data_IF_458311285091
#
_entry.id   IF_458311285091
#
_cell.length_a   1.000
_cell.length_b   1.000
_cell.length_c   1.000
_cell.angle_alpha   90.00
_cell.angle_beta   90.00
_cell.angle_gamma   90.00
#
_symmetry.space_group_name_H-M   'P 1'
#
loop_
_entity.id
_entity.type
_entity.pdbx_description
1 polymer ?
#
# COMPACT_ATOMS: atom_id res chain seq x y z
N UNK A 1 -32.89 -31.52 8.65
CA UNK A 1 -32.87 -30.84 8.85
C UNK A 1 -31.73 -30.32 8.89
N UNK A 2 -30.86 -30.41 7.51
CA UNK A 2 -29.06 -30.01 6.96
C UNK A 2 -29.09 -29.13 6.23
N UNK A 3 -30.18 -28.09 5.58
CA UNK A 3 -29.95 -26.98 4.76
C UNK A 3 -29.44 -26.06 5.16
N UNK A 4 -28.82 -26.01 6.22
CA UNK A 4 -28.54 -24.40 7.71
C UNK A 4 -27.05 -24.40 7.18
N UNK A 5 -26.44 -25.65 7.49
CA UNK A 5 -24.90 -25.35 6.96
C UNK A 5 -24.56 -25.08 5.84
N UNK A 6 -24.72 -26.13 4.66
CA UNK A 6 -24.53 -25.92 3.29
C UNK A 6 -24.84 -24.21 3.06
N UNK A 7 -26.06 -24.13 3.05
CA UNK A 7 -26.37 -22.07 2.76
C UNK A 7 -25.74 -20.98 3.20
N UNK A 8 -24.83 -21.33 4.77
CA UNK A 8 -23.89 -20.41 5.20
C UNK A 8 -22.75 -20.53 4.82
N UNK A 9 -22.40 -22.14 4.42
CA UNK A 9 -20.83 -22.14 4.27
C UNK A 9 -20.93 -21.53 2.64
N UNK A 10 -21.87 -21.84 2.23
CA UNK A 10 -21.75 -20.90 0.31
C UNK A 10 -21.80 -19.68 0.10
N UNK A 11 -22.46 -19.28 1.11
CA UNK A 11 -22.66 -17.80 1.65
C UNK A 11 -21.46 -17.03 2.31
N UNK A 12 -20.73 -17.76 3.10
CA UNK A 12 -19.32 -17.40 3.74
C UNK A 12 -18.04 -17.70 2.32
N UNK A 13 -17.89 -18.23 1.62
CA UNK A 13 -16.94 -18.70 0.16
C UNK A 13 -17.77 -17.82 -0.55
N UNK A 14 -18.50 -17.51 -0.58
CA UNK A 14 -19.15 -15.89 -1.63
C UNK A 14 -18.67 -14.68 -1.25
N UNK A 15 -18.37 -15.11 -0.13
CA UNK A 15 -17.81 -13.58 0.63
C UNK A 15 -16.89 -13.22 0.25
N UNK A 16 -16.01 -14.65 0.92
CA UNK A 16 -14.32 -14.80 1.06
C UNK A 16 -13.91 -14.50 -0.49
N UNK A 17 -14.71 -15.02 -1.81
CA UNK A 17 -14.32 -15.08 -3.26
C UNK A 17 -15.05 -13.29 -3.59
N UNK A 18 -15.25 -12.64 -3.59
CA UNK A 18 -15.55 -10.97 -3.32
C UNK A 18 -14.43 -10.01 -2.54
N UNK A 19 -14.19 -11.15 -1.44
CA UNK A 19 -12.83 -9.82 -0.86
C UNK A 19 -11.70 -10.52 -1.48
N UNK A 20 -11.30 -11.54 -2.11
CA UNK A 20 -10.10 -11.91 -2.76
C UNK A 20 -10.18 -10.82 -3.87
N UNK A 21 -11.21 -10.54 -4.80
CA UNK A 21 -11.50 -10.02 -5.84
C UNK A 21 -11.31 -8.14 -5.58
N UNK A 22 -12.16 -7.57 -4.41
CA UNK A 22 -11.63 -6.36 -4.13
C UNK A 22 -10.52 -5.96 -3.66
N UNK A 23 -9.95 -6.78 -2.87
CA UNK A 23 -8.49 -6.70 -2.74
C UNK A 23 -6.92 -6.60 -3.41
N UNK A 24 -7.52 -7.71 -4.69
CA UNK A 24 -6.75 -7.58 -5.87
C UNK A 24 -6.68 -6.66 -6.87
N UNK A 25 -7.63 -5.89 -6.76
CA UNK A 25 -8.37 -4.70 -7.13
C UNK A 25 -7.66 -3.66 -6.41
N UNK A 26 -7.31 -3.58 -5.37
CA UNK A 26 -6.40 -2.70 -4.52
C UNK A 26 -5.10 -2.51 -5.01
N UNK A 27 -4.97 -4.11 -4.80
CA UNK A 27 -3.33 -4.15 -5.38
C UNK A 27 -2.67 -3.75 -6.49
N UNK A 28 -3.44 -4.46 -7.10
CA UNK A 28 -3.45 -3.50 -8.70
C UNK A 28 -3.18 -2.22 -8.97
N UNK A 29 -3.90 -1.63 -8.52
CA UNK A 29 -4.85 -0.05 -8.54
C UNK A 29 -3.00 0.76 -7.85
N UNK A 30 -3.23 0.39 -6.67
CA UNK A 30 -1.97 0.59 -5.52
C UNK A 30 -0.38 0.73 -6.36
N UNK A 31 -0.37 -0.67 -6.61
CA UNK A 31 1.22 -1.13 -7.52
C UNK A 31 1.17 -0.48 -8.90
N UNK A 32 0.36 0.52 -9.48
CA UNK A 32 0.20 0.81 -10.85
C UNK A 32 0.61 1.87 -10.62
N UNK A 33 -0.01 2.52 -9.83
CA UNK A 33 0.32 3.92 -9.01
C UNK A 33 1.63 4.35 -8.69
N UNK A 34 2.35 3.23 -7.69
CA UNK A 34 3.48 3.57 -7.21
C UNK A 34 4.54 3.17 -8.50
N UNK A 35 4.50 1.95 -9.53
CA UNK A 35 5.14 2.26 -10.83
C UNK A 35 5.35 3.43 -11.31
N UNK A 36 3.67 4.44 -11.81
CA UNK A 36 3.83 5.74 -11.97
C UNK A 36 4.75 6.60 -11.14
N UNK A 37 4.87 6.72 -9.84
CA UNK A 37 5.82 7.43 -9.02
C UNK A 37 7.19 6.77 -9.39
N UNK A 38 7.65 5.65 -9.99
CA UNK A 38 8.90 5.71 -9.99
C UNK A 38 9.20 5.58 -11.62
N UNK A 39 7.92 7.11 -12.36
CA UNK A 39 8.50 7.31 -13.79
C UNK A 39 7.90 5.89 -14.88
N UNK A 40 7.64 4.92 -14.50
CA UNK A 40 7.06 4.21 -15.79
C UNK A 40 5.91 4.40 -16.55
N UNK A 41 6.11 4.20 -17.72
CA UNK A 41 5.13 4.79 -18.37
C UNK A 41 4.14 3.59 -18.41
N UNK A 42 2.58 3.78 -19.33
CA UNK A 42 1.53 3.17 -19.33
C UNK A 42 1.99 1.66 -19.83
N UNK A 43 2.87 1.48 -20.49
CA UNK A 43 3.54 0.01 -21.10
C UNK A 43 3.91 -0.87 -20.21
N UNK A 44 5.18 -0.05 -19.21
CA UNK A 44 5.90 -0.90 -18.36
C UNK A 44 4.81 -1.33 -17.47
N UNK A 45 4.15 -0.51 -16.94
CA UNK A 45 2.76 -0.92 -15.85
C UNK A 45 2.05 -1.85 -16.49
N UNK A 46 1.78 -2.17 -17.65
CA UNK A 46 1.09 -2.87 -17.87
C UNK A 46 1.72 -4.29 -18.28
N UNK A 47 3.09 -4.36 -18.90
CA UNK A 47 3.94 -5.86 -18.82
C UNK A 47 3.97 -6.00 -17.38
N UNK A 48 3.99 -5.40 -16.33
CA UNK A 48 4.26 -6.05 -15.46
C UNK A 48 2.75 -6.18 -14.27
N UNK A 49 1.96 -5.81 -14.52
CA UNK A 49 0.67 -6.41 -13.93
C UNK A 49 -0.20 -7.56 -15.09
N UNK A 50 0.40 -7.62 -16.02
CA UNK A 50 0.04 -8.64 -16.87
C UNK A 50 -1.20 -8.24 -17.84
N UNK A 51 -1.84 -6.69 -18.07
CA UNK A 51 -2.75 -6.09 -18.06
C UNK A 51 -2.53 -5.42 -19.42
N UNK A 52 -3.36 -5.46 -20.38
CA UNK A 52 -3.41 -4.37 -21.33
C UNK A 52 -2.96 -3.13 -20.87
N UNK A 53 -2.35 -2.32 -21.69
CA UNK A 53 -2.25 -0.98 -21.80
C UNK A 53 -3.27 0.05 -21.62
N UNK A 54 -4.35 -0.30 -22.17
CA UNK A 54 -6.03 0.19 -21.47
C UNK A 54 -6.04 0.10 -20.20
N UNK A 55 -6.16 -0.73 -19.41
CA UNK A 55 -6.26 -1.24 -18.45
C UNK A 55 -5.15 -0.52 -17.79
N UNK A 56 -4.33 -0.97 -17.55
CA UNK A 56 -3.23 0.36 -17.00
C UNK A 56 -3.35 1.79 -16.64
N UNK A 57 -3.71 2.06 -17.85
CA UNK A 57 -4.06 3.57 -17.75
C UNK A 57 -5.18 3.69 -17.03
N UNK A 58 -6.51 2.64 -17.13
CA UNK A 58 -7.55 2.84 -16.10
C UNK A 58 -7.01 2.72 -14.95
N UNK A 59 -6.32 1.43 -14.76
CA UNK A 59 -5.81 1.78 -12.99
C UNK A 59 -5.11 2.48 -12.43
N UNK A 60 -4.66 3.20 -13.00
CA UNK A 60 -3.60 4.68 -12.83
C UNK A 60 -4.86 6.14 -12.29
N UNK A 61 -5.72 5.64 -13.44
CA UNK A 61 -6.67 6.74 -13.29
C UNK A 61 -7.69 6.75 -12.29
N UNK A 62 -8.29 5.31 -12.06
CA UNK A 62 -9.20 5.14 -11.06
C UNK A 62 -8.66 5.22 -9.35
N UNK A 63 -9.73 5.96 -8.83
CA UNK A 63 -9.53 6.12 -7.33
C UNK A 63 -9.05 4.41 -6.53
N UNK A 64 -7.93 4.58 -5.70
CA UNK A 64 -7.91 3.03 -4.92
C UNK A 64 -8.45 3.13 -4.22
N UNK A 65 -9.36 1.66 -4.09
CA UNK A 65 -10.58 1.20 -3.71
C UNK A 65 -10.30 1.11 -1.80
N UNK A 66 -10.99 1.51 -0.52
CA UNK A 66 -11.28 1.49 0.75
C UNK A 66 -12.16 -0.05 1.15
N UNK A 67 -11.21 -0.92 1.18
CA UNK A 67 -11.53 -2.10 1.44
C UNK A 67 -12.61 -2.76 3.12
N UNK A 68 -13.48 -2.73 2.91
CA UNK A 68 -14.55 -2.90 4.32
C UNK A 68 -14.89 -4.42 3.92
N UNK A 69 -14.95 -5.75 5.04
CA UNK A 69 -14.85 -6.91 4.63
C UNK A 69 -16.13 -7.53 5.65
N UNK A 70 -17.25 -8.06 4.78
CA UNK A 70 -18.54 -8.36 5.37
C UNK A 70 -18.25 -9.55 5.61
N UNK A 71 -17.39 -10.30 6.38
CA UNK A 71 -17.46 -11.41 6.36
C UNK A 71 -17.66 -12.10 8.15
N UNK A 72 -18.10 -13.53 8.05
CA UNK A 72 -18.74 -13.92 9.48
C UNK A 72 -17.31 -14.59 9.79
N UNK A 73 -17.19 -14.62 11.29
CA UNK A 73 -15.89 -15.01 12.11
C UNK A 73 -15.39 -16.45 11.58
N UNK A 74 -16.13 -17.63 11.73
CA UNK A 74 -15.17 -18.45 10.99
C UNK A 74 -14.44 -18.18 9.28
N UNK A 75 -14.90 -17.04 8.61
CA UNK A 75 -14.60 -16.87 6.97
C UNK A 75 -13.02 -16.15 7.38
N UNK A 76 -13.62 -14.91 8.23
CA UNK A 76 -12.23 -14.33 9.20
C UNK A 76 -11.31 -15.11 9.33
N UNK A 77 -11.19 -16.13 10.37
CA UNK A 77 -10.19 -16.56 10.42
C UNK A 77 -9.15 -17.66 9.22
N UNK A 78 -10.01 -18.26 8.14
CA UNK A 78 -9.00 -18.73 7.06
C UNK A 78 -8.80 -17.45 6.25
N UNK A 79 -9.86 -16.17 6.31
CA UNK A 79 -8.76 -15.39 5.16
C UNK A 79 -8.26 -14.66 5.87
N UNK A 80 -7.55 -14.99 6.73
CA UNK A 80 -6.08 -14.51 7.68
C UNK A 80 -4.92 -15.10 7.25
N UNK A 81 -5.11 -16.34 7.06
CA UNK A 81 -3.71 -17.55 6.65
C UNK A 81 -4.13 -16.95 4.90
N UNK A 82 -5.13 -16.64 3.94
CA UNK A 82 -5.04 -16.16 2.68
C UNK A 82 -4.63 -14.75 2.80
N UNK A 83 -4.65 -13.75 3.91
CA UNK A 83 -4.11 -12.61 3.37
C UNK A 83 -2.82 -12.63 3.65
N UNK A 84 -2.09 -13.10 4.88
CA UNK A 84 -0.72 -13.21 4.77
C UNK A 84 0.18 -14.15 3.45
N UNK A 85 -0.48 -15.32 3.21
CA UNK A 85 0.01 -15.21 1.49
C UNK A 85 -0.19 -14.56 0.78
N UNK A 86 -1.27 -13.41 0.32
CA UNK A 86 -1.61 -12.68 -0.41
C UNK A 86 -0.11 -11.29 -0.12
N UNK A 87 -0.01 -10.75 1.30
CA UNK A 87 1.09 -10.02 1.55
C UNK A 87 2.22 -10.38 1.39
N UNK A 88 2.71 -11.61 1.79
CA UNK A 88 4.14 -12.42 1.25
C UNK A 88 4.45 -12.67 -0.16
N UNK A 89 3.55 -12.96 -1.02
CA UNK A 89 3.57 -12.54 -2.55
C UNK A 89 3.79 -11.21 -3.23
N UNK A 90 3.35 -10.15 -2.62
CA UNK A 90 3.00 -8.57 -2.90
C UNK A 90 4.42 -8.28 -2.52
N UNK A 91 5.38 -8.98 -1.48
CA UNK A 91 6.51 -8.92 -0.72
C UNK A 91 7.54 -9.33 -1.99
N UNK A 92 7.78 -10.51 -2.31
CA UNK A 92 8.24 -11.33 -2.90
C UNK A 92 8.40 -10.28 -4.60
N UNK A 93 7.40 -10.59 -5.47
CA UNK A 93 6.93 -9.78 -6.73
C UNK A 93 7.51 -8.16 -6.39
N UNK A 94 7.32 -7.32 -5.44
CA UNK A 94 7.41 -5.76 -5.08
C UNK A 94 8.93 -5.45 -4.46
N UNK A 95 9.06 -6.34 -3.59
CA UNK A 95 10.06 -5.93 -2.52
C UNK A 95 9.27 -4.91 -1.71
N UNK A 96 7.99 -4.50 -2.00
CA UNK A 96 7.11 -3.50 -0.82
C UNK A 96 6.32 -4.50 0.33
N UNK A 97 5.96 -3.92 1.01
CA UNK A 97 4.85 -4.25 2.46
C UNK A 97 3.75 -3.63 1.60
N UNK A 98 2.55 -4.91 2.02
CA UNK A 98 1.15 -3.98 1.82
C UNK A 98 0.81 -2.29 2.14
N UNK A 99 1.28 -2.31 3.56
CA UNK A 99 0.83 -0.75 4.04
C UNK A 99 1.83 0.38 3.12
N UNK A 100 3.28 -0.26 3.19
CA UNK A 100 3.76 0.89 2.09
C UNK A 100 3.13 1.10 1.00
N UNK A 101 2.72 0.47 0.47
CA UNK A 101 2.00 0.40 -0.69
C UNK A 101 0.77 0.94 -0.91
N UNK A 102 -0.16 0.76 0.22
CA UNK A 102 -0.92 1.98 0.46
C UNK A 102 -0.43 3.08 0.28
N UNK A 103 0.33 2.85 1.20
CA UNK A 103 0.36 4.74 1.30
C UNK A 103 1.51 5.48 0.22
N UNK A 104 2.27 4.35 -0.68
CA UNK A 104 2.59 5.18 -2.10
C UNK A 104 1.45 5.82 -2.91
N UNK A 105 0.29 4.99 -2.89
CA UNK A 105 -1.12 5.04 -3.46
C UNK A 105 -1.91 6.20 -3.20
N UNK A 106 -1.60 6.44 -1.89
CA UNK A 106 -2.52 7.52 -1.52
C UNK A 106 -1.78 9.16 -1.38
N UNK A 107 -0.26 8.99 -1.85
CA UNK A 107 0.49 10.00 -1.77
C UNK A 107 0.03 10.62 -3.59
N UNK A 108 0.40 9.15 -4.58
CA UNK A 108 -0.22 9.51 -6.04
C UNK A 108 -1.53 10.32 -5.85
N UNK A 109 -2.43 9.73 -5.48
CA UNK A 109 -3.84 10.12 -4.97
C UNK A 109 -3.72 11.80 -5.02
N UNK A 110 -2.63 11.82 -3.36
CA UNK A 110 -2.75 13.58 -2.91
C UNK A 110 -2.14 14.54 -3.85
N UNK A 111 -1.21 13.92 -4.18
CA UNK A 111 -0.42 14.56 -5.36
C UNK A 111 -1.33 15.51 -6.57
N UNK A 112 -2.33 14.05 -7.12
CA UNK A 112 -3.06 14.17 -8.09
C UNK A 112 -4.37 15.15 -8.09
N UNK A 113 -4.54 15.42 -6.74
CA UNK A 113 -6.39 15.82 -6.26
C UNK A 113 -7.13 14.73 -6.76
N UNK A 114 -6.69 13.31 -6.85
CA UNK A 114 -7.87 12.20 -6.84
C UNK A 114 -8.12 11.83 -5.33
N UNK A 115 -9.15 11.71 -4.90
CA UNK A 115 -9.73 11.19 -3.38
C UNK A 115 -10.74 10.19 -3.53
N UNK A 116 -10.61 9.33 -3.27
CA UNK A 116 -11.79 8.10 -2.43
C UNK A 116 -11.89 8.20 -1.60
N UNK A 117 -10.35 8.75 -0.55
CA UNK A 117 -10.60 8.46 0.84
C UNK A 117 -9.81 10.36 1.50
N UNK A 118 -10.97 10.65 2.61
CA UNK A 118 -10.58 12.23 2.99
C UNK A 118 -9.16 11.87 3.42
N UNK A 119 -8.50 13.13 4.02
CA UNK A 119 -7.66 13.20 4.52
C UNK A 119 -7.12 12.30 5.62
N UNK A 120 -5.80 11.78 5.70
CA UNK A 120 -5.35 10.56 6.80
C UNK A 120 -5.97 11.00 8.18
N UNK A 121 -7.36 10.50 8.19
CA UNK A 121 -8.21 10.91 9.70
C UNK A 121 -7.82 9.93 10.87
N UNK A 122 -7.53 8.85 10.65
CA UNK A 122 -7.15 7.91 11.76
C UNK A 122 -5.85 7.26 11.78
N UNK A 123 -5.08 8.24 13.23
CA UNK A 123 -3.91 7.85 13.92
C UNK A 123 -2.64 8.04 13.25
N UNK A 124 -2.58 8.26 11.90
CA UNK A 124 -1.47 8.90 11.68
C UNK A 124 -1.16 10.38 11.38
N UNK A 125 -0.33 11.20 12.04
CA UNK A 125 0.17 12.95 12.36
C UNK A 125 1.65 13.18 11.85
N UNK A 126 1.45 14.36 11.23
CA UNK A 126 2.83 15.14 10.52
C UNK A 126 4.05 14.64 11.67
N UNK A 127 3.75 14.09 13.01
CA UNK A 127 5.11 14.05 14.50
C UNK A 127 5.10 12.54 13.87
N UNK A 128 4.26 11.32 13.43
CA UNK A 128 4.66 10.07 13.08
C UNK A 128 5.87 10.10 12.06
N UNK A 129 5.19 10.69 11.22
CA UNK A 129 5.86 11.05 9.65
C UNK A 129 7.60 11.47 10.18
N UNK A 130 7.22 12.84 10.59
CA UNK A 130 8.66 13.22 11.39
C UNK A 130 9.68 12.01 11.91
N UNK A 131 9.08 11.48 12.91
CA UNK A 131 9.87 10.46 13.50
C UNK A 131 10.10 9.32 12.98
N UNK A 132 9.45 8.83 11.58
CA UNK A 132 10.24 7.94 10.63
C UNK A 132 11.36 8.49 10.17
N UNK A 133 11.16 9.96 9.52
CA UNK A 133 12.27 10.20 9.19
C UNK A 133 13.32 10.31 9.60
N UNK A 134 13.52 10.49 10.84
CA UNK A 134 14.37 10.81 11.79
C UNK A 134 15.29 9.37 12.09
N UNK A 135 14.36 8.40 12.46
CA UNK A 135 14.79 7.14 12.45
C UNK A 135 15.48 6.39 11.21
N UNK A 136 15.22 6.66 9.96
CA UNK A 136 15.32 6.01 8.81
C UNK A 136 16.78 6.88 7.77
N UNK A 137 16.46 8.17 8.43
CA UNK A 137 17.85 8.84 8.79
C UNK A 137 19.17 9.03 9.05
N UNK A 138 18.61 8.49 10.47
CA UNK A 138 19.80 8.11 11.71
C UNK A 138 20.27 6.28 11.08
N UNK A 139 19.18 5.91 10.38
CA UNK A 139 19.97 4.59 9.87
C UNK A 139 20.80 3.85 8.42
N UNK A 140 20.58 5.70 7.84
CA UNK A 140 21.82 5.45 6.87
C UNK A 140 22.43 6.04 7.11
N UNK A 141 23.43 6.56 8.04
CA UNK A 141 24.44 6.95 9.13
C UNK A 141 25.07 5.71 9.95
N UNK A 142 24.21 4.25 9.65
CA UNK A 142 24.47 3.81 10.89
C UNK A 142 25.87 2.72 10.23
N UNK A 143 27.31 2.61 10.46
CA UNK A 143 28.18 1.94 10.12
C UNK A 143 27.55 0.43 10.45
N UNK A 144 27.06 -0.19 10.94
CA UNK A 144 26.78 -1.22 10.93
C UNK A 144 25.47 -1.61 9.67
N UNK A 145 25.35 -0.85 8.91
CA UNK A 145 23.88 -0.83 7.75
C UNK A 145 24.87 -1.85 6.52
N UNK A 146 24.24 -2.94 6.36
CA UNK A 146 24.57 -3.97 5.19
C UNK A 146 24.24 -3.24 4.30
N UNK A 147 25.09 -3.40 2.83
CA UNK A 147 24.61 -3.03 1.45
C UNK A 147 23.82 -3.64 1.05
N UNK A 148 23.07 -4.69 1.52
CA UNK A 148 21.91 -5.13 0.69
C UNK A 148 21.10 -4.34 1.58
N UNK A 149 20.78 -3.86 2.54
CA UNK A 149 19.54 -3.15 3.09
C UNK A 149 19.49 -1.96 3.19
N UNK A 150 20.74 -0.95 2.35
CA UNK A 150 20.63 0.60 1.96
C UNK A 150 19.43 0.63 1.28
N UNK A 151 19.02 -0.06 0.03
CA UNK A 151 17.94 0.72 -1.12
C UNK A 151 16.45 0.39 -0.14
N UNK A 152 16.43 -0.19 0.77
CA UNK A 152 15.00 -0.59 1.37
C UNK A 152 15.16 0.45 2.43
N UNK A 153 16.27 1.08 2.90
CA UNK A 153 16.30 2.12 4.27
C UNK A 153 15.91 3.77 3.19
N UNK A 154 16.99 3.73 2.00
CA UNK A 154 16.52 4.96 1.18
C UNK A 154 14.87 4.69 0.83
N UNK A 155 14.46 4.10 0.81
CA UNK A 155 12.83 3.62 0.21
C UNK A 155 12.26 4.46 0.98
N UNK A 156 11.93 3.72 2.37
CA UNK A 156 11.86 3.72 4.09
C UNK A 156 11.59 5.50 3.52
N UNK A 157 13.02 6.15 4.03
CA UNK A 157 12.94 7.39 3.86
C UNK A 157 12.43 8.28 3.17
N UNK A 158 12.14 8.00 2.28
CA UNK A 158 11.39 8.79 1.09
C UNK A 158 9.93 8.59 1.31
N UNK A 159 9.86 7.21 1.34
CA UNK A 159 7.85 7.45 2.24
C UNK A 159 7.50 8.35 3.64
N UNK A 160 8.42 8.02 4.57
CA UNK A 160 8.41 8.99 5.81
C UNK A 160 8.09 10.42 5.03
N UNK A 161 9.32 10.97 3.80
CA UNK A 161 9.51 12.16 3.87
C UNK A 161 8.21 12.77 3.08
N UNK A 162 7.75 11.66 2.12
CA UNK A 162 6.65 11.97 1.16
C UNK A 162 5.32 12.58 2.15
N UNK A 163 5.62 10.98 3.29
CA UNK A 163 3.95 11.32 4.51
C UNK A 163 4.16 12.94 4.84
N UNK A 164 5.72 13.20 5.27
CA UNK A 164 4.99 14.21 6.18
C UNK A 164 4.96 15.22 5.41
N UNK A 165 5.29 15.79 4.13
CA UNK A 165 4.77 16.97 3.29
C UNK A 165 3.35 16.84 3.19
N UNK A 166 2.63 15.47 2.61
CA UNK A 166 1.46 14.78 2.63
C UNK A 166 0.50 15.50 3.99
N UNK A 167 0.92 15.62 4.94
CA UNK A 167 0.37 15.86 6.23
C UNK A 167 0.76 17.60 6.70
N UNK A 168 1.44 18.45 5.44
CA UNK A 168 1.91 19.70 5.91
C UNK A 168 2.92 20.15 6.08
N UNK A 169 4.24 19.27 6.42
CA UNK A 169 5.39 19.61 6.87
C UNK A 169 5.99 20.01 5.90
N UNK A 170 6.80 21.34 5.90
CA UNK A 170 7.82 21.86 5.00
C UNK A 170 9.03 21.22 4.72
N UNK A 171 10.09 21.43 3.66
CA UNK A 171 11.32 20.65 3.50
C UNK A 171 12.18 21.28 4.89
N UNK A 172 12.57 22.54 5.18
CA UNK A 172 12.50 22.81 6.42
C UNK A 172 12.47 22.03 7.73
N UNK A 173 11.66 21.71 8.26
CA UNK A 173 10.98 20.96 9.15
C UNK A 173 11.35 19.59 8.97
N UNK A 174 11.29 18.87 7.97
CA UNK A 174 11.96 17.67 7.58
C UNK A 174 13.50 17.31 7.70
N UNK A 175 14.05 18.33 7.24
CA UNK A 175 15.46 18.39 6.93
C UNK A 175 16.19 18.53 8.52
N UNK A 176 15.14 19.46 9.64
CA UNK A 176 15.75 19.27 10.79
C UNK A 176 15.44 18.05 11.72
N UNK A 177 14.91 17.23 11.16
CA UNK A 177 14.51 15.60 11.86
C UNK A 177 15.35 14.90 11.24
N UNK A 178 16.31 15.18 10.24
CA UNK A 178 16.80 13.97 9.56
C UNK A 178 18.77 14.45 10.18
N UNK A 179 18.87 15.33 11.16
CA UNK A 179 20.15 15.22 11.57
C UNK A 179 20.18 15.27 13.40
N UNK A 180 18.71 14.51 13.50
CA UNK A 180 18.41 14.35 14.91
C UNK A 180 18.59 13.15 15.54
#
# INVERSE_FOLDING_TARGET
MEYSSYSEAMRAARAAARWAERRGEFLATAMAKKLRIDGADDKTIADALGVSTREAKRLVATPTPVWAVAARQPAIDELRHVQTAVDAVVHAASGLDVDELRDWARIYEGENGISSCGPYIHGDSVNHALRDVAVFSGRLTDPGLSPADLPAVQRKLRLAQARARQFGADDTTIIGHMAA
#
